data_IF_268218879918
#
_entry.id   IF_268218879918
#
_cell.length_a   1.000
_cell.length_b   1.000
_cell.length_c   1.000
_cell.angle_alpha   90.00
_cell.angle_beta   90.00
_cell.angle_gamma   90.00
#
_symmetry.space_group_name_H-M   'P 1'
#
loop_
_entity.id
_entity.type
_entity.pdbx_description
1 polymer ?
#
# COMPACT_ATOMS: atom_id res chain seq x y z
N UNK A 1 9.56 62.51 13.66
CA UNK A 1 9.02 60.92 13.71
C UNK A 1 10.64 60.38 13.31
N UNK A 2 10.63 59.12 14.28
CA UNK A 2 12.08 58.52 14.65
C UNK A 2 12.05 57.40 13.33
N UNK A 3 12.56 57.33 12.34
CA UNK A 3 12.37 56.02 11.91
C UNK A 3 13.29 55.06 12.36
N UNK A 4 12.43 54.12 12.63
CA UNK A 4 13.15 52.88 12.86
C UNK A 4 14.25 52.38 11.42
N UNK A 5 15.63 52.04 11.78
CA UNK A 5 16.19 51.44 10.43
C UNK A 5 16.17 49.82 10.49
N UNK A 6 15.52 49.23 9.99
CA UNK A 6 15.03 47.69 9.72
C UNK A 6 16.68 47.59 8.99
N UNK A 7 16.93 46.27 10.02
CA UNK A 7 18.42 45.72 9.31
C UNK A 7 18.32 45.07 8.47
N UNK A 8 19.06 44.97 7.10
CA UNK A 8 18.69 44.01 5.42
C UNK A 8 19.35 43.18 6.39
N UNK A 9 18.58 41.92 5.47
CA UNK A 9 18.89 40.33 5.61
C UNK A 9 20.33 40.46 4.78
N UNK A 10 21.01 39.84 5.63
CA UNK A 10 22.73 38.93 5.85
C UNK A 10 22.74 37.82 4.58
N UNK A 11 23.46 37.76 3.76
CA UNK A 11 23.74 37.03 2.64
C UNK A 11 23.85 35.61 3.07
N UNK A 12 24.97 35.41 4.70
CA UNK A 12 25.39 34.59 5.52
C UNK A 12 23.52 33.89 6.07
N UNK A 13 22.66 34.93 6.79
CA UNK A 13 21.71 34.20 6.97
C UNK A 13 20.53 33.89 6.24
N UNK A 14 20.74 34.38 4.86
CA UNK A 14 19.69 33.40 3.48
C UNK A 14 20.71 32.35 3.21
N UNK A 15 21.46 31.78 3.08
CA UNK A 15 22.42 30.77 2.95
C UNK A 15 22.27 29.61 3.99
N UNK A 16 22.16 29.97 5.78
CA UNK A 16 22.01 29.28 6.72
C UNK A 16 20.18 28.75 6.63
N UNK A 17 19.74 29.83 6.15
CA UNK A 17 17.85 29.25 6.04
C UNK A 17 17.83 28.56 4.96
N UNK A 18 18.97 29.12 3.56
CA UNK A 18 18.51 27.62 2.73
C UNK A 18 19.16 26.59 2.95
N UNK A 19 20.22 26.33 3.42
CA UNK A 19 20.29 24.90 4.43
C UNK A 19 19.56 24.41 4.93
N UNK A 20 19.02 24.97 5.55
CA UNK A 20 17.90 24.64 6.93
C UNK A 20 16.39 24.09 6.02
N UNK A 21 16.73 24.52 4.96
CA UNK A 21 15.28 24.64 3.85
C UNK A 21 15.44 23.06 2.96
N UNK A 22 16.53 23.19 2.46
CA UNK A 22 16.96 21.91 2.13
C UNK A 22 16.87 20.36 2.62
N UNK A 23 18.11 20.70 4.07
CA UNK A 23 17.53 19.84 4.74
C UNK A 23 15.94 18.61 5.64
N UNK A 24 15.17 19.87 5.99
CA UNK A 24 13.66 19.56 5.63
C UNK A 24 12.89 18.94 4.83
N UNK A 25 13.45 19.42 3.47
CA UNK A 25 12.69 18.89 2.86
C UNK A 25 13.39 17.26 2.04
N UNK A 26 14.35 17.34 2.23
CA UNK A 26 15.00 16.01 2.05
C UNK A 26 14.09 14.80 3.04
N UNK A 27 14.16 15.42 4.56
CA UNK A 27 13.48 14.61 6.16
C UNK A 27 12.02 14.36 5.50
N UNK A 28 11.73 15.78 4.58
CA UNK A 28 10.00 15.28 4.45
C UNK A 28 9.75 14.36 3.13
N UNK A 29 10.86 14.27 2.17
CA UNK A 29 10.50 13.34 0.97
C UNK A 29 11.08 11.99 1.88
N UNK A 30 11.73 12.19 2.73
CA UNK A 30 12.19 10.30 3.29
C UNK A 30 11.12 9.96 4.08
N UNK A 31 10.16 10.79 4.54
CA UNK A 31 9.09 10.50 5.68
C UNK A 31 8.18 10.34 5.01
N UNK A 32 7.70 10.54 3.78
CA UNK A 32 6.59 10.41 2.67
C UNK A 32 6.68 8.89 1.86
N UNK A 33 8.33 8.54 1.49
CA UNK A 33 8.44 7.67 1.17
C UNK A 33 8.31 6.62 2.26
N UNK A 34 8.68 6.07 3.44
CA UNK A 34 8.10 5.72 4.17
C UNK A 34 7.03 5.50 4.19
N UNK A 35 6.03 6.46 4.73
CA UNK A 35 4.70 6.46 4.62
C UNK A 35 3.69 5.60 3.49
N UNK A 36 4.27 5.88 2.09
CA UNK A 36 3.49 5.00 1.48
C UNK A 36 3.88 3.43 0.92
N UNK A 37 5.38 3.47 1.48
CA UNK A 37 5.42 1.67 1.66
C UNK A 37 4.98 0.96 2.57
N UNK A 38 4.36 1.80 3.61
CA UNK A 38 3.82 1.21 5.06
C UNK A 38 2.23 1.16 4.27
N UNK A 39 1.92 2.15 3.93
CA UNK A 39 0.41 2.56 3.56
C UNK A 39 0.01 0.69 2.03
N UNK A 40 0.89 1.16 1.15
CA UNK A 40 1.18 -0.38 0.21
C UNK A 40 0.69 -1.59 1.14
N UNK A 41 1.59 -1.85 2.06
CA UNK A 41 1.95 -3.26 2.69
C UNK A 41 0.94 -3.36 3.31
N UNK A 42 0.15 -2.03 4.35
CA UNK A 42 -1.19 -2.58 4.71
C UNK A 42 -2.51 -2.67 3.82
N UNK A 43 -2.55 -2.16 2.88
CA UNK A 43 -3.45 -2.05 1.58
C UNK A 43 -3.54 -3.42 1.15
N UNK A 44 -2.50 -4.27 0.87
CA UNK A 44 -1.88 -5.40 0.07
C UNK A 44 -2.50 -6.30 1.74
N UNK A 45 -2.74 -6.50 3.05
CA UNK A 45 -2.88 -7.00 3.67
C UNK A 45 -4.37 -6.84 3.91
N UNK A 46 -4.83 -5.68 3.95
CA UNK A 46 -6.65 -5.88 3.77
C UNK A 46 -6.74 -6.50 2.44
N UNK A 47 -5.96 -6.18 1.44
CA UNK A 47 -6.92 -6.99 -0.15
C UNK A 47 -6.78 -8.58 0.18
N UNK A 48 -5.72 -8.72 1.17
CA UNK A 48 -5.54 -10.20 1.13
C UNK A 48 -6.88 -11.05 2.33
N UNK A 49 -7.08 -10.10 3.32
CA UNK A 49 -8.07 -10.13 4.50
C UNK A 49 -9.37 -10.31 3.45
N UNK A 50 -9.87 -9.39 2.28
CA UNK A 50 -10.73 -9.26 1.94
C UNK A 50 -11.05 -10.48 1.07
N UNK A 51 -10.19 -10.93 0.20
CA UNK A 51 -10.51 -11.77 -0.72
C UNK A 51 -10.16 -13.08 0.00
N UNK A 52 -9.24 -13.68 0.95
CA UNK A 52 -9.60 -14.90 1.78
C UNK A 52 -11.19 -14.37 2.59
N UNK A 53 -11.64 -13.79 2.56
CA UNK A 53 -13.03 -13.82 3.33
C UNK A 53 -13.79 -14.15 1.70
N UNK A 54 -13.62 -13.54 0.65
CA UNK A 54 -14.18 -14.03 -0.36
C UNK A 54 -15.02 -15.45 -0.83
N UNK A 55 -12.90 -16.03 -0.75
CA UNK A 55 -12.78 -17.30 -1.23
C UNK A 55 -13.18 -18.52 0.40
N UNK A 56 -13.47 -18.07 1.32
CA UNK A 56 -14.58 -18.42 2.47
C UNK A 56 -15.99 -18.50 2.51
N UNK A 57 -16.34 -17.68 1.67
CA UNK A 57 -18.16 -17.82 1.83
C UNK A 57 -18.02 -18.28 0.41
N UNK A 58 -17.20 -18.00 -0.58
CA UNK A 58 -17.38 -18.98 -1.55
C UNK A 58 -17.41 -20.60 -1.60
N UNK A 59 -16.60 -20.94 -1.17
CA UNK A 59 -16.05 -22.28 -0.57
C UNK A 59 -17.08 -22.96 0.05
N UNK A 60 -17.71 -22.18 0.87
CA UNK A 60 -19.40 -22.85 1.51
C UNK A 60 -20.57 -23.04 1.22
N UNK A 61 -20.57 -22.36 -0.29
CA UNK A 61 -21.46 -22.18 -1.05
C UNK A 61 -22.31 -23.56 -1.63
N UNK A 62 -23.63 -24.37 -1.57
CA UNK A 62 -23.74 -25.64 -1.69
C UNK A 62 -23.07 -26.15 -3.31
N UNK A 63 -23.22 -25.26 -4.18
CA UNK A 63 -22.93 -25.56 -5.64
C UNK A 63 -21.40 -24.95 -6.02
N UNK A 64 -21.00 -25.25 -4.91
CA UNK A 64 -19.45 -24.63 -5.21
C UNK A 64 -18.36 -25.52 -5.91
N UNK A 65 -17.76 -25.22 -6.95
CA UNK A 65 -16.73 -25.75 -7.46
C UNK A 65 -15.27 -25.45 -6.64
N UNK A 66 -15.10 -26.28 -5.80
CA UNK A 66 -14.04 -26.44 -4.50
C UNK A 66 -12.26 -26.13 -5.66
N UNK A 67 -12.47 -26.86 -7.07
CA UNK A 67 -11.55 -27.03 -7.70
C UNK A 67 -10.74 -25.37 -8.16
N UNK A 68 -12.19 -24.91 -8.37
CA UNK A 68 -11.55 -23.07 -9.55
C UNK A 68 -11.68 -22.41 -7.94
N UNK A 69 -11.18 -22.89 -7.38
CA UNK A 69 -10.93 -21.21 -5.99
C UNK A 69 -9.36 -21.52 -5.72
N UNK A 70 -9.08 -22.51 -6.39
CA UNK A 70 -7.11 -22.73 -5.98
C UNK A 70 -6.36 -22.13 -6.73
N UNK A 71 -6.41 -21.02 -7.70
CA UNK A 71 -5.57 -19.93 -8.86
C UNK A 71 -6.49 -18.93 -8.68
N UNK A 72 -5.70 -18.13 -9.01
CA UNK A 72 -5.65 -17.00 -8.94
C UNK A 72 -7.19 -16.23 -10.44
N UNK A 73 -6.25 -16.53 -11.31
CA UNK A 73 -7.17 -16.62 -12.61
C UNK A 73 -8.74 -17.58 -12.47
N UNK A 74 -8.71 -18.80 -11.91
CA UNK A 74 -10.15 -19.03 -11.55
C UNK A 74 -10.63 -18.75 -10.63
N UNK A 75 -9.85 -18.09 -9.77
CA UNK A 75 -10.91 -17.04 -8.82
C UNK A 75 -11.82 -15.60 -9.95
N UNK A 76 -10.81 -15.19 -10.53
CA UNK A 76 -11.54 -14.23 -11.32
C UNK A 76 -12.55 -14.83 -11.98
N UNK A 77 -12.57 -15.58 -12.76
CA UNK A 77 -13.25 -16.22 -13.95
C UNK A 77 -14.53 -16.72 -13.10
N UNK A 78 -14.72 -17.32 -11.48
CA UNK A 78 -15.42 -17.44 -10.89
C UNK A 78 -16.38 -16.09 -10.31
N UNK A 79 -15.32 -15.04 -10.71
CA UNK A 79 -16.25 -13.92 -10.42
C UNK A 79 -16.22 -13.60 -8.46
N UNK A 80 -15.23 -14.66 -8.04
CA UNK A 80 -15.01 -14.46 -6.72
C UNK A 80 -13.99 -13.59 -6.12
N UNK A 81 -13.23 -12.97 -7.09
CA UNK A 81 -12.58 -11.33 -7.01
C UNK A 81 -12.41 -10.90 -8.13
N UNK A 82 -12.13 -9.82 -8.42
CA UNK A 82 -12.18 -8.71 -9.81
C UNK A 82 -10.75 -8.47 -10.17
N UNK A 83 -10.72 -8.63 -11.15
CA UNK A 83 -8.90 -8.27 -11.75
C UNK A 83 -7.91 -7.10 -11.20
N UNK A 84 -8.65 -5.80 -10.48
CA UNK A 84 -8.02 -5.53 -9.89
C UNK A 84 -6.94 -5.98 -8.09
N UNK A 85 -7.99 -6.49 -7.68
CA UNK A 85 -7.63 -7.51 -6.65
C UNK A 85 -6.67 -8.62 -6.86
N UNK A 86 -6.79 -9.40 -8.11
CA UNK A 86 -6.09 -9.91 -8.83
C UNK A 86 -4.57 -9.60 -8.88
N UNK A 87 -4.48 -8.47 -9.63
CA UNK A 87 -3.22 -7.70 -10.16
C UNK A 87 -2.46 -6.80 -8.47
N UNK A 88 -3.04 -6.84 -7.30
CA UNK A 88 -2.58 -6.37 -6.40
C UNK A 88 -1.86 -7.59 -5.46
N UNK A 89 -2.62 -8.72 -5.60
CA UNK A 89 -2.24 -10.28 -5.22
C UNK A 89 -0.86 -10.48 -5.95
N UNK A 90 -1.09 -10.08 -7.49
CA UNK A 90 0.54 -10.49 -7.85
C UNK A 90 1.50 -9.76 -8.10
N UNK A 91 1.71 -8.41 -7.75
CA UNK A 91 2.34 -7.13 -7.28
C UNK A 91 2.95 -7.30 -5.96
N UNK A 92 1.76 -7.54 -4.90
CA UNK A 92 2.02 -8.06 -3.62
C UNK A 92 2.85 -9.61 -3.37
N UNK A 93 3.24 -10.88 -4.35
CA UNK A 93 3.93 -11.52 -4.52
C UNK A 93 2.82 -12.88 -3.47
N UNK A 94 1.61 -12.30 -3.37
CA UNK A 94 0.87 -13.30 -2.19
C UNK A 94 0.59 -14.06 -3.06
N UNK A 95 1.25 -15.73 -2.02
CA UNK A 95 1.08 -17.19 -2.26
C UNK A 95 0.25 -17.61 -1.67
N UNK A 96 -0.85 -18.46 -2.33
CA UNK A 96 -2.13 -19.32 -2.07
C UNK A 96 -1.51 -20.57 -0.63
N UNK A 97 -2.32 -21.14 0.07
CA UNK A 97 -1.85 -22.08 0.96
C UNK A 97 -2.83 -23.16 0.16
N UNK A 98 -2.35 -24.89 0.72
CA UNK A 98 -3.26 -25.73 0.54
C UNK A 98 -4.48 -25.58 1.22
N UNK A 99 -4.25 -24.58 2.22
CA UNK A 99 -5.99 -25.26 2.98
C UNK A 99 -6.89 -25.64 2.80
N UNK A 100 -7.91 -25.41 2.96
CA UNK A 100 -9.45 -25.85 2.52
C UNK A 100 -10.80 -25.57 3.45
N UNK A 101 -11.16 -24.37 3.22
CA UNK A 101 -10.39 -23.18 2.19
C UNK A 101 -9.12 -22.73 1.45
N UNK A 102 -8.57 -22.56 0.57
CA UNK A 102 -7.48 -22.10 0.16
C UNK A 102 -7.29 -20.46 0.85
N UNK A 103 -5.94 -19.93 1.50
CA UNK A 103 -5.91 -19.02 2.11
C UNK A 103 -4.72 -17.93 1.17
N UNK A 104 -4.96 -16.88 1.00
CA UNK A 104 -3.18 -15.71 0.60
C UNK A 104 -2.75 -15.80 1.64
N UNK A 105 -1.48 -15.74 1.86
CA UNK A 105 -0.49 -14.93 2.96
C UNK A 105 0.48 -14.16 1.76
N UNK A 106 0.85 -12.85 2.51
CA UNK A 106 1.77 -12.37 1.97
C UNK A 106 3.10 -12.34 2.43
N UNK A 107 4.07 -12.11 1.70
CA UNK A 107 5.72 -12.46 2.11
C UNK A 107 6.22 -11.72 3.08
#
# INVERSE_FOLDING_TARGET
MRRKRLRAFTLIEVIAALGVIILLTLALVLTIQGQMKRVEGQNLKATVATVNSQIEMAYNEPDADKKSLKTIPDLVREGVITDAQAKDLEKGKATMSGDNPPKFKVP
#
